data_IF_726545688659
#
_entry.id   IF_726545688659
#
_cell.length_a   1.000
_cell.length_b   1.000
_cell.length_c   1.000
_cell.angle_alpha   90.00
_cell.angle_beta   90.00
_cell.angle_gamma   90.00
#
_symmetry.space_group_name_H-M   'P 1'
#
loop_
_entity.id
_entity.type
_entity.pdbx_description
1 polymer ?
#
# COMPACT_ATOMS: atom_id res chain seq x y z
N UNK A 1 26.69 34.61 63.88
CA UNK A 1 25.76 33.67 63.05
C UNK A 1 26.47 33.39 61.68
N UNK A 2 26.87 32.36 61.37
CA UNK A 2 27.93 32.29 60.47
C UNK A 2 27.01 31.54 59.04
N UNK A 3 26.20 32.48 58.62
CA UNK A 3 25.64 32.46 57.39
C UNK A 3 26.00 30.87 56.81
N UNK A 4 25.43 29.99 56.28
CA UNK A 4 25.30 28.73 55.35
C UNK A 4 25.64 29.08 53.88
N UNK A 5 26.61 29.83 53.47
CA UNK A 5 26.48 29.92 52.17
C UNK A 5 26.74 28.55 51.33
N UNK A 6 27.09 27.74 51.57
CA UNK A 6 27.49 26.53 50.86
C UNK A 6 25.88 25.53 50.09
N UNK A 7 24.85 26.16 50.92
CA UNK A 7 23.66 24.67 50.77
C UNK A 7 23.06 25.62 49.54
N UNK A 8 22.96 26.74 49.34
CA UNK A 8 22.55 27.52 48.08
C UNK A 8 22.87 27.09 46.98
N UNK A 9 24.22 26.65 46.80
CA UNK A 9 25.17 26.38 45.76
C UNK A 9 25.05 25.04 45.49
N UNK A 10 24.53 24.56 46.47
CA UNK A 10 24.48 23.03 46.57
C UNK A 10 22.87 22.74 45.93
N UNK A 11 22.05 23.32 46.48
CA UNK A 11 20.54 23.26 45.67
C UNK A 11 20.35 23.97 44.16
N UNK A 12 20.96 24.80 43.75
CA UNK A 12 21.15 25.42 42.72
C UNK A 12 22.05 24.51 41.76
N UNK A 13 22.86 23.85 42.05
CA UNK A 13 23.37 22.58 41.11
C UNK A 13 22.36 21.44 41.04
N UNK A 14 21.70 20.75 42.06
CA UNK A 14 20.55 20.24 41.74
C UNK A 14 19.29 20.51 40.90
N UNK A 15 19.31 21.86 40.91
CA UNK A 15 18.17 22.61 40.38
C UNK A 15 18.51 22.59 38.46
N UNK A 16 19.90 22.37 38.62
CA UNK A 16 20.55 22.91 37.14
C UNK A 16 20.63 21.55 36.47
N UNK A 17 20.72 20.27 37.23
CA UNK A 17 20.82 18.99 36.68
C UNK A 17 19.79 18.72 35.99
N UNK A 18 18.54 18.59 37.24
CA UNK A 18 17.34 18.28 36.94
C UNK A 18 16.82 19.32 35.58
N UNK A 19 17.15 20.25 35.34
CA UNK A 19 16.70 21.03 34.24
C UNK A 19 16.96 20.40 32.77
N UNK A 20 18.84 20.53 33.11
CA UNK A 20 19.07 19.68 31.59
C UNK A 20 18.86 18.15 31.51
N UNK A 21 18.53 17.47 32.47
CA UNK A 21 18.10 16.18 32.20
C UNK A 21 16.50 16.60 31.46
N UNK A 22 15.17 17.17 32.19
CA UNK A 22 14.01 17.04 31.20
C UNK A 22 14.68 17.89 29.89
N UNK A 23 15.35 18.73 30.03
CA UNK A 23 15.53 19.13 28.55
C UNK A 23 16.27 17.93 27.53
N UNK A 24 17.00 17.49 28.11
CA UNK A 24 17.52 16.47 26.59
C UNK A 24 15.99 15.19 26.67
N UNK A 25 15.28 14.99 27.52
CA UNK A 25 14.43 14.09 27.42
C UNK A 25 13.70 14.65 26.66
N UNK A 26 13.21 15.92 26.24
CA UNK A 26 11.93 16.48 25.89
C UNK A 26 12.97 16.75 24.53
N UNK A 27 13.81 16.93 24.00
CA UNK A 27 14.61 17.42 22.65
C UNK A 27 14.60 15.61 22.13
N UNK A 28 15.08 14.51 23.32
CA UNK A 28 14.89 13.31 22.10
C UNK A 28 13.39 12.51 21.68
N UNK A 29 12.37 13.27 22.79
CA UNK A 29 11.29 12.18 22.39
C UNK A 29 10.45 13.70 21.41
N UNK A 30 10.62 14.60 21.23
CA UNK A 30 10.38 15.80 20.06
C UNK A 30 11.29 15.27 18.65
N UNK A 31 12.71 14.85 18.25
CA UNK A 31 13.52 14.75 17.34
C UNK A 31 13.07 12.92 16.96
N UNK A 32 12.45 12.10 17.58
CA UNK A 32 11.66 11.04 17.31
C UNK A 32 10.35 11.13 17.00
N UNK A 33 9.34 11.86 17.36
CA UNK A 33 7.88 12.05 16.84
C UNK A 33 8.46 12.78 15.45
N UNK A 34 9.41 14.05 15.40
CA UNK A 34 9.57 14.19 14.11
C UNK A 34 9.91 13.42 13.14
N UNK A 35 10.76 12.61 13.14
CA UNK A 35 11.44 11.26 12.21
C UNK A 35 10.08 10.46 12.22
N UNK A 36 9.49 9.91 13.05
CA UNK A 36 7.79 8.93 12.74
C UNK A 36 7.19 10.37 12.00
N UNK A 37 7.01 11.42 12.16
CA UNK A 37 6.18 12.36 11.48
C UNK A 37 5.97 12.24 9.77
N UNK A 38 7.88 12.29 9.77
CA UNK A 38 8.58 12.50 8.17
C UNK A 38 8.33 10.94 7.63
N UNK A 39 8.45 10.16 8.63
CA UNK A 39 8.04 8.29 7.59
C UNK A 39 6.73 8.43 7.38
N UNK A 40 5.94 8.71 8.05
CA UNK A 40 4.64 8.35 7.66
C UNK A 40 3.90 9.11 6.70
N UNK A 41 4.42 10.72 6.46
CA UNK A 41 4.17 11.55 5.27
C UNK A 41 4.88 10.91 4.06
N UNK A 42 6.07 10.37 4.22
CA UNK A 42 6.53 9.45 3.06
C UNK A 42 5.41 8.47 2.39
N UNK A 43 5.21 7.86 3.11
CA UNK A 43 4.38 6.14 3.40
C UNK A 43 2.91 6.76 3.04
N UNK A 44 2.46 8.14 3.23
CA UNK A 44 1.01 8.96 2.13
C UNK A 44 1.49 8.90 1.27
N UNK A 45 2.56 9.45 0.60
CA UNK A 45 2.57 9.88 -0.52
C UNK A 45 2.95 8.47 -1.53
N UNK A 46 3.57 7.62 -1.03
CA UNK A 46 3.52 6.34 -1.56
C UNK A 46 2.00 5.71 -1.97
N UNK A 47 1.44 5.90 -0.65
CA UNK A 47 0.17 5.64 -0.91
C UNK A 47 -0.70 6.38 -1.76
N UNK A 48 -0.61 7.44 -1.91
CA UNK A 48 -1.42 8.07 -3.36
C UNK A 48 -1.00 8.24 -4.71
N UNK A 49 0.66 7.67 -4.28
CA UNK A 49 1.15 7.32 -5.49
C UNK A 49 0.72 6.17 -5.92
N UNK A 50 0.50 4.79 -5.28
CA UNK A 50 0.33 3.62 -5.56
C UNK A 50 -1.19 3.74 -5.69
N UNK A 51 -2.37 4.25 -5.54
CA UNK A 51 -3.19 4.48 -5.56
C UNK A 51 -3.92 5.04 -7.10
N UNK A 52 -2.88 6.20 -7.35
CA UNK A 52 -3.39 7.04 -8.85
C UNK A 52 -2.37 6.18 -9.93
N UNK A 53 -1.37 5.02 -9.41
CA UNK A 53 -0.84 4.04 -11.10
C UNK A 53 -1.76 3.26 -10.86
N UNK A 54 -2.80 2.59 -9.69
CA UNK A 54 -3.81 1.51 -9.86
C UNK A 54 -5.19 2.06 -11.13
N UNK A 55 -5.40 3.24 -10.15
CA UNK A 55 -6.35 3.79 -11.45
C UNK A 55 -5.75 3.67 -12.18
N UNK A 56 -4.65 4.44 -13.25
CA UNK A 56 -4.68 4.58 -14.30
C UNK A 56 -4.50 3.45 -14.83
N UNK A 57 -3.79 2.51 -14.38
CA UNK A 57 -3.76 0.81 -14.91
C UNK A 57 -4.89 0.26 -15.39
N UNK A 58 -6.08 0.67 -14.21
CA UNK A 58 -7.46 0.13 -14.58
C UNK A 58 -7.96 0.80 -15.69
N UNK A 59 -7.87 2.38 -15.60
CA UNK A 59 -8.76 3.01 -16.88
C UNK A 59 -7.57 2.40 -18.25
N UNK A 60 -6.71 2.45 -18.69
CA UNK A 60 -5.63 1.60 -19.46
C UNK A 60 -5.63 0.40 -19.75
N UNK A 61 -6.50 -0.42 -18.88
CA UNK A 61 -6.71 -1.81 -19.24
C UNK A 61 -8.26 -1.95 -19.68
N UNK A 62 -8.83 -1.20 -19.30
CA UNK A 62 -10.62 -1.28 -19.19
C UNK A 62 -11.24 -1.80 -20.37
N UNK A 63 -12.34 -2.75 -20.81
CA UNK A 63 -12.74 -3.15 -21.89
C UNK A 63 -11.77 -4.51 -22.43
N UNK A 64 -11.47 -4.49 -23.54
CA UNK A 64 -10.99 -5.79 -24.06
C UNK A 64 -10.03 -6.76 -23.81
N UNK A 65 -9.10 -5.69 -23.50
CA UNK A 65 -7.90 -5.48 -22.37
C UNK A 65 -7.62 -6.53 -21.44
N UNK A 66 -8.83 -6.17 -19.89
CA UNK A 66 -9.28 -7.29 -18.87
C UNK A 66 -9.90 -8.51 -19.18
N UNK A 67 -10.37 -8.16 -20.32
CA UNK A 67 -11.72 -9.27 -21.12
C UNK A 67 -10.73 -10.36 -21.49
N UNK A 68 -10.04 -10.20 -22.19
CA UNK A 68 -8.52 -10.94 -22.91
C UNK A 68 -7.70 -11.26 -22.03
N UNK A 69 -7.53 -10.64 -20.95
CA UNK A 69 -6.17 -10.78 -20.52
C UNK A 69 -5.97 -12.44 -19.38
N UNK A 70 -5.31 -13.42 -20.24
CA UNK A 70 -4.76 -14.25 -19.76
C UNK A 70 -3.56 -15.01 -19.30
N UNK A 71 -2.49 -13.96 -19.01
CA UNK A 71 -1.43 -14.42 -18.77
C UNK A 71 -1.34 -13.07 -17.71
N UNK A 72 0.06 -13.23 -17.03
CA UNK A 72 0.47 -11.75 -15.97
C UNK A 72 0.73 -10.75 -17.10
N UNK A 73 0.42 -9.67 -16.78
CA UNK A 73 0.69 -8.35 -17.82
C UNK A 73 1.12 -7.39 -16.46
N UNK A 74 2.89 -6.99 -16.80
CA UNK A 74 2.73 -5.74 -15.75
C UNK A 74 2.92 -4.60 -16.64
N UNK A 75 2.34 -3.44 -16.32
CA UNK A 75 2.93 -1.78 -16.55
C UNK A 75 3.61 -0.90 -14.96
N UNK A 76 3.94 0.41 -15.67
CA UNK A 76 4.07 1.46 -14.82
C UNK A 76 3.89 1.98 -15.17
N UNK A 77 2.75 2.64 -14.32
CA UNK A 77 1.67 3.66 -14.33
C UNK A 77 2.40 4.91 -13.61
N UNK A 78 1.76 6.10 -13.34
CA UNK A 78 2.21 7.45 -12.34
C UNK A 78 3.64 6.88 -10.97
N UNK A 79 4.52 6.16 -12.13
CA UNK A 79 5.96 5.66 -10.94
C UNK A 79 6.10 4.42 -10.12
N UNK A 80 4.61 4.23 -10.17
CA UNK A 80 4.61 2.69 -9.63
C UNK A 80 4.31 1.77 -10.69
N UNK A 81 4.86 0.27 -10.19
CA UNK A 81 4.88 -0.70 -10.87
C UNK A 81 3.42 -1.51 -10.53
N UNK A 82 2.50 -1.58 -11.67
CA UNK A 82 1.44 -2.34 -11.28
C UNK A 82 1.21 -3.89 -12.00
N UNK A 83 1.15 -4.92 -11.55
CA UNK A 83 1.19 -6.20 -11.45
C UNK A 83 -0.16 -6.70 -11.84
N UNK A 84 -0.84 -7.31 -13.32
CA UNK A 84 -1.77 -7.60 -13.58
C UNK A 84 -2.18 -8.98 -13.45
N UNK A 85 -3.04 -9.84 -12.57
CA UNK A 85 -2.72 -11.03 -12.08
C UNK A 85 -4.27 -11.80 -13.01
N UNK A 86 -4.73 -12.63 -13.90
CA UNK A 86 -5.77 -13.28 -14.08
C UNK A 86 -6.24 -14.16 -13.16
N UNK A 87 -7.11 -14.32 -12.73
CA UNK A 87 -7.92 -15.34 -11.19
C UNK A 87 -9.61 -15.88 -12.08
N UNK A 88 -9.51 -17.09 -11.78
CA UNK A 88 -9.15 -18.43 -11.07
C UNK A 88 -7.67 -18.55 -11.21
N UNK A 89 -6.75 -19.04 -10.00
CA UNK A 89 -5.49 -19.70 -10.17
C UNK A 89 -6.08 -21.44 -10.33
N UNK A 90 -5.63 -22.59 -11.38
CA UNK A 90 -6.03 -23.35 -11.84
C UNK A 90 -4.93 -24.08 -11.03
N UNK A 91 -4.78 -26.26 -10.69
CA UNK A 91 -3.86 -26.36 -10.93
C UNK A 91 -3.80 -27.73 -12.45
N UNK A 92 -2.68 -27.64 -12.61
CA UNK A 92 -2.58 -28.39 -13.94
C UNK A 92 -2.29 -29.97 -13.57
N UNK A 93 -2.13 -31.11 -14.35
CA UNK A 93 -2.35 -32.36 -14.63
C UNK A 93 -1.12 -32.82 -13.51
N UNK A 94 -0.02 -32.17 -13.54
CA UNK A 94 1.26 -32.41 -11.99
C UNK A 94 0.98 -31.71 -11.29
N UNK A 95 -0.07 -31.28 -10.69
CA UNK A 95 -0.21 -30.26 -9.60
C UNK A 95 0.71 -29.13 -9.22
N UNK A 96 0.61 -28.25 -10.20
CA UNK A 96 1.30 -26.89 -10.36
C UNK A 96 0.17 -25.75 -10.22
N UNK A 97 0.34 -25.13 -9.08
CA UNK A 97 -0.70 -23.62 -9.57
C UNK A 97 -0.40 -22.96 -11.00
N UNK A 98 -1.35 -22.77 -12.00
CA UNK A 98 -1.31 -21.85 -13.05
C UNK A 98 -2.45 -20.86 -13.25
N UNK A 99 -2.21 -20.21 -13.57
CA UNK A 99 -3.22 -19.10 -13.97
C UNK A 99 -4.38 -19.67 -14.99
N UNK A 100 -5.27 -19.70 -14.16
CA UNK A 100 -7.00 -20.25 -14.90
C UNK A 100 -7.59 -18.92 -15.44
N UNK A 101 -6.99 -18.24 -16.68
CA UNK A 101 -7.89 -16.85 -17.18
C UNK A 101 -9.71 -18.12 -17.53
N UNK A 102 -10.17 -17.76 -16.51
CA UNK A 102 -11.89 -17.97 -16.75
C UNK A 102 -13.32 -17.51 -16.55
N UNK A 103 -13.69 -17.77 -17.07
CA UNK A 103 -15.06 -16.28 -17.04
C UNK A 103 -15.90 -16.91 -15.84
N UNK A 104 -16.03 -16.53 -14.51
CA UNK A 104 -16.74 -16.56 -13.75
C UNK A 104 -18.17 -15.65 -13.20
N UNK A 105 -19.20 -16.39 -12.51
CA UNK A 105 -20.04 -15.75 -12.48
C UNK A 105 -19.68 -14.51 -11.45
N UNK A 106 -20.50 -13.34 -12.02
CA UNK A 106 -20.20 -11.97 -11.47
C UNK A 106 -20.31 -12.10 -10.27
N UNK A 107 -20.02 -10.94 -9.42
CA UNK A 107 -20.47 -10.89 -8.11
C UNK A 107 -21.53 -9.77 -7.89
N UNK A 108 -20.74 -8.78 -8.97
CA UNK A 108 -21.97 -7.92 -8.79
C UNK A 108 -22.72 -7.33 -10.02
N UNK A 109 -23.92 -8.01 -10.66
CA UNK A 109 -24.45 -7.64 -11.69
C UNK A 109 -25.24 -6.82 -11.60
N UNK A 110 -26.09 -5.66 -12.67
CA UNK A 110 -26.98 -4.34 -11.99
C UNK A 110 -28.19 -5.16 -12.99
N UNK A 111 -28.24 -6.39 -13.56
CA UNK A 111 -29.08 -6.66 -13.99
C UNK A 111 -29.46 -8.11 -14.09
N UNK A 112 -30.62 -8.99 -13.81
CA UNK A 112 -30.92 -10.62 -13.90
C UNK A 112 -30.89 -10.44 -15.06
N UNK A 113 -29.99 -11.06 -15.45
CA UNK A 113 -29.87 -11.82 -17.28
C UNK A 113 -30.77 -13.39 -17.63
N UNK A 114 -31.44 -13.11 -18.42
CA UNK A 114 -32.35 -14.30 -18.58
C UNK A 114 -30.98 -15.80 -19.08
N UNK A 115 -30.38 -16.52 -18.21
CA UNK A 115 -29.89 -17.49 -18.52
C UNK A 115 -28.05 -17.52 -18.70
N UNK A 116 -27.84 -16.75 -17.39
CA UNK A 116 -26.10 -16.94 -17.15
C UNK A 116 -25.44 -16.31 -18.20
N UNK A 117 -25.89 -15.23 -19.16
CA UNK A 117 -25.09 -15.15 -20.43
C UNK A 117 -24.37 -14.15 -20.24
N UNK A 118 -23.90 -13.13 -18.86
CA UNK A 118 -23.04 -12.44 -18.54
C UNK A 118 -21.90 -13.29 -17.80
N UNK A 119 -21.03 -13.38 -18.20
CA UNK A 119 -19.78 -13.66 -16.99
C UNK A 119 -18.81 -12.93 -16.68
N UNK A 120 -18.10 -12.84 -15.72
CA UNK A 120 -16.52 -11.90 -15.30
C UNK A 120 -15.65 -12.67 -15.65
N UNK A 121 -14.57 -11.46 -16.42
CA UNK A 121 -13.36 -12.06 -15.63
C UNK A 121 -12.70 -11.19 -14.64
N UNK A 122 -12.30 -11.71 -13.54
CA UNK A 122 -11.74 -11.56 -12.59
C UNK A 122 -9.83 -11.55 -12.45
N UNK A 123 -9.53 -9.71 -12.57
CA UNK A 123 -8.11 -9.60 -12.17
C UNK A 123 -7.82 -8.83 -11.33
N UNK A 124 -7.04 -9.69 -10.69
CA UNK A 124 -6.27 -8.66 -9.36
C UNK A 124 -5.29 -8.02 -10.22
N UNK A 125 -5.00 -6.65 -9.32
CA UNK A 125 -4.13 -5.40 -9.88
C UNK A 125 -3.11 -5.44 -8.54
N UNK A 126 -1.67 -5.40 -8.59
CA UNK A 126 -0.90 -5.01 -7.75
C UNK A 126 -0.04 -3.96 -8.05
N UNK A 127 -0.35 -2.66 -7.39
CA UNK A 127 0.30 -1.46 -7.15
C UNK A 127 1.23 -1.23 -6.51
N UNK A 128 2.48 -1.75 -6.69
CA UNK A 128 3.89 -1.00 -5.77
C UNK A 128 4.67 -0.06 -6.07
N UNK A 129 4.84 0.58 -4.94
CA UNK A 129 5.84 1.96 -4.69
C UNK A 129 6.33 1.39 -4.12
N UNK A 130 8.10 2.01 -3.69
CA UNK A 130 8.64 2.24 -2.85
C UNK A 130 9.47 3.09 -2.48
N UNK A 131 9.46 3.33 -1.08
CA UNK A 131 8.92 4.51 0.00
C UNK A 131 9.78 4.82 0.87
N UNK A 132 10.82 5.77 1.58
CA UNK A 132 11.64 5.84 2.41
C UNK A 132 13.13 6.14 2.20
N UNK A 133 13.86 6.87 2.97
CA UNK A 133 15.33 6.67 2.83
C UNK A 133 15.66 4.88 2.27
N UNK A 134 16.57 5.18 0.67
CA UNK A 134 17.32 3.81 0.39
C UNK A 134 16.51 2.78 -0.23
N UNK A 135 14.75 3.66 -0.14
CA UNK A 135 13.82 2.34 -1.14
C UNK A 135 14.11 1.13 0.13
N UNK A 136 13.78 1.49 1.63
CA UNK A 136 13.36 0.64 2.37
C UNK A 136 12.20 0.26 2.54
N UNK A 137 11.30 0.87 2.12
CA UNK A 137 10.24 1.32 2.46
C UNK A 137 9.30 0.41 0.99
N UNK A 138 8.18 -0.32 1.62
CA UNK A 138 7.67 -0.97 -0.52
C UNK A 138 5.54 -1.18 0.34
N UNK A 139 5.43 -0.41 -0.16
CA UNK A 139 3.79 -0.28 0.31
C UNK A 139 3.52 -0.88 -1.41
N UNK A 140 2.22 -2.19 -1.12
CA UNK A 140 1.64 -2.72 -2.21
C UNK A 140 0.16 -2.54 -1.98
N UNK A 141 -0.48 -1.61 -2.94
CA UNK A 141 -2.04 -1.80 -2.73
C UNK A 141 -2.70 -2.67 -3.87
N UNK A 142 -3.21 -3.49 -3.57
CA UNK A 142 -3.99 -4.89 -4.27
C UNK A 142 -5.29 -4.89 -3.94
N UNK A 143 -5.99 -4.58 -5.41
CA UNK A 143 -7.51 -4.60 -5.82
C UNK A 143 -7.92 -5.47 -6.93
N UNK A 144 -9.20 -6.08 -7.06
CA UNK A 144 -9.58 -6.94 -8.05
C UNK A 144 -10.63 -6.56 -8.56
N UNK A 145 -10.53 -6.45 -9.83
CA UNK A 145 -11.32 -5.90 -10.80
C UNK A 145 -12.15 -7.14 -11.19
N UNK A 146 -13.12 -7.18 -11.53
CA UNK A 146 -14.03 -7.84 -12.47
C UNK A 146 -15.01 -6.97 -13.72
N UNK A 147 -14.37 -7.75 -14.80
CA UNK A 147 -14.80 -6.84 -16.41
C UNK A 147 -15.78 -8.34 -16.97
N UNK A 148 -17.57 -7.56 -17.26
CA UNK A 148 -18.27 -8.54 -17.94
C UNK A 148 -17.86 -8.69 -19.17
N UNK A 149 -17.57 -10.14 -19.62
CA UNK A 149 -17.75 -10.44 -20.61
C UNK A 149 -19.15 -11.59 -21.17
N UNK A 150 -19.24 -11.63 -22.42
CA UNK A 150 -20.06 -12.62 -23.04
C UNK A 150 -19.86 -14.18 -22.82
N UNK A 151 -20.40 -15.35 -22.37
CA UNK A 151 -20.17 -16.48 -22.01
C UNK A 151 -19.53 -16.98 -23.49
N UNK A 152 -18.13 -17.24 -23.34
CA UNK A 152 -18.27 -18.19 -24.79
C UNK A 152 -16.94 -17.15 -26.06
N UNK A 153 -16.67 -15.85 -25.66
CA UNK A 153 -15.83 -15.21 -26.56
C UNK A 153 -14.47 -15.72 -26.48
#
# INVERSE_FOLDING_TARGET
MRKQKGIVLFFALIVLVLMTVIGVALAVNSTQSLRMSGAGAERIEAKAIADGGLEAAIEANKGTSLATLSNIATTAEFGAQQILTPIPFEVDASGNIVIGAKDVGCQRSSRANGGNLINCRRVEINSTVNFGRDNLGRLTVVTLVEQEVIAGS
#
